data_IF_413618736959
#
_entry.id   IF_413618736959
#
_cell.length_a   1.000
_cell.length_b   1.000
_cell.length_c   1.000
_cell.angle_alpha   90.00
_cell.angle_beta   90.00
_cell.angle_gamma   90.00
#
_symmetry.space_group_name_H-M   'P 1'
#
loop_
_entity.id
_entity.type
_entity.pdbx_description
1 polymer ?
#
# COMPACT_ATOMS: atom_id res chain seq x y z
N UNK A 1 3.72 -7.95 -4.45
CA UNK A 1 5.10 -7.22 -5.03
C UNK A 1 5.12 -6.88 -5.83
N UNK A 2 5.41 -5.66 -6.00
CA UNK A 2 5.56 -4.53 -7.39
C UNK A 2 6.68 -5.10 -8.48
N UNK A 3 7.10 -6.37 -8.11
CA UNK A 3 7.94 -7.29 -9.11
C UNK A 3 7.31 -7.82 -9.93
N UNK A 4 5.77 -8.23 -9.45
CA UNK A 4 4.45 -9.16 -10.36
C UNK A 4 4.00 -8.10 -11.12
N UNK A 5 3.91 -6.68 -11.33
CA UNK A 5 3.29 -5.79 -12.02
C UNK A 5 4.08 -5.20 -13.23
N UNK A 6 4.99 -5.44 -13.27
CA UNK A 6 5.92 -4.62 -14.69
C UNK A 6 6.30 -5.89 -15.54
N UNK A 7 6.22 -5.28 -16.98
CA UNK A 7 7.30 -6.13 -17.71
C UNK A 7 8.28 -5.26 -18.28
N UNK A 8 8.43 -4.23 -18.02
CA UNK A 8 8.78 -3.57 -18.68
C UNK A 8 10.07 -3.21 -17.98
N UNK A 9 11.30 -3.59 -19.05
CA UNK A 9 12.68 -3.66 -18.91
C UNK A 9 13.58 -2.17 -18.68
N UNK A 10 12.98 -1.18 -19.24
CA UNK A 10 13.37 0.31 -19.03
C UNK A 10 12.96 0.55 -17.11
N UNK A 11 11.75 0.49 -17.15
CA UNK A 11 11.15 0.71 -15.52
C UNK A 11 12.45 -0.09 -15.06
N UNK A 12 12.54 -1.32 -15.37
CA UNK A 12 13.42 -2.04 -14.10
C UNK A 12 15.08 -1.24 -14.24
N UNK A 13 15.56 -1.21 -15.17
CA UNK A 13 16.55 -0.51 -15.15
C UNK A 13 16.71 0.52 -14.16
N UNK A 14 15.85 1.49 -14.39
CA UNK A 14 15.48 2.53 -13.79
C UNK A 14 15.23 2.53 -12.11
N UNK A 15 14.76 1.65 -12.14
CA UNK A 15 14.81 1.07 -10.44
C UNK A 15 16.01 0.60 -9.93
N UNK A 16 16.52 -0.21 -10.82
CA UNK A 16 18.12 -0.64 -10.37
C UNK A 16 19.42 0.55 -9.94
N UNK A 17 19.19 1.69 -11.13
CA UNK A 17 19.34 2.94 -10.83
C UNK A 17 19.22 3.86 -9.98
N UNK A 18 18.12 3.50 -9.36
CA UNK A 18 17.76 4.29 -8.09
C UNK A 18 18.57 4.64 -6.95
N UNK A 19 18.75 6.49 -6.89
CA UNK A 19 19.65 6.94 -5.78
C UNK A 19 19.01 6.09 -4.24
N UNK A 20 17.22 6.04 -4.35
CA UNK A 20 16.78 5.60 -2.89
C UNK A 20 17.31 4.01 -2.56
N UNK A 21 17.90 3.51 -3.19
CA UNK A 21 19.49 2.57 -2.81
C UNK A 21 20.15 2.81 -1.72
N UNK A 22 21.03 4.17 -1.97
CA UNK A 22 22.01 4.72 -1.16
C UNK A 22 21.69 5.92 -0.18
N UNK A 23 20.29 5.72 0.57
CA UNK A 23 19.79 6.55 1.43
C UNK A 23 20.63 6.30 2.49
N UNK A 24 20.72 6.90 3.51
CA UNK A 24 21.66 6.64 4.53
C UNK A 24 20.62 5.78 5.69
N UNK A 25 20.93 4.44 5.76
CA UNK A 25 20.42 3.45 6.97
C UNK A 25 20.26 4.17 8.29
N UNK A 26 20.71 4.95 8.71
CA UNK A 26 20.58 5.64 10.11
C UNK A 26 19.27 6.33 10.39
N UNK A 27 18.49 6.59 9.62
CA UNK A 27 17.31 7.54 9.71
C UNK A 27 16.08 6.15 9.61
N UNK A 28 16.29 5.32 9.24
CA UNK A 28 15.39 4.41 9.39
C UNK A 28 15.79 2.89 9.72
N UNK A 29 15.36 1.88 10.15
CA UNK A 29 15.16 0.42 10.47
C UNK A 29 14.79 -0.11 8.77
N UNK A 30 14.06 0.96 7.95
CA UNK A 30 13.18 0.30 6.87
C UNK A 30 14.46 -0.38 5.58
N UNK A 31 13.89 -1.47 4.85
CA UNK A 31 14.90 -2.13 4.08
C UNK A 31 14.90 -0.80 2.73
N UNK A 32 15.83 -0.71 2.18
CA UNK A 32 15.41 0.71 0.78
C UNK A 32 14.45 -0.41 -0.56
N UNK A 33 14.35 -1.38 -0.39
CA UNK A 33 13.21 -2.30 -1.36
C UNK A 33 12.12 -1.92 -0.54
N UNK A 34 11.39 -1.94 0.38
CA UNK A 34 10.56 -1.34 0.88
C UNK A 34 9.84 0.33 0.68
N UNK A 35 11.37 1.13 0.30
CA UNK A 35 10.98 2.83 0.31
C UNK A 35 10.78 2.27 -1.15
N UNK A 36 11.40 2.44 -2.06
CA UNK A 36 11.19 1.96 -3.69
C UNK A 36 9.61 1.08 -3.79
N UNK A 37 9.21 0.27 -3.26
CA UNK A 37 8.25 -0.22 -3.17
C UNK A 37 7.26 1.10 -2.69
N UNK A 38 6.82 1.55 -2.01
CA UNK A 38 5.93 2.70 -1.34
C UNK A 38 6.81 3.97 -2.58
N UNK A 39 7.62 4.45 -2.84
CA UNK A 39 7.79 5.36 -4.36
C UNK A 39 6.93 4.97 -4.93
N UNK A 40 6.81 4.04 -5.49
CA UNK A 40 6.28 3.60 -6.69
C UNK A 40 4.93 2.99 -6.63
N UNK A 41 4.18 3.14 -5.48
CA UNK A 41 2.94 3.19 -4.91
C UNK A 41 2.24 4.52 -5.47
N UNK A 42 0.93 4.15 -6.22
CA UNK A 42 0.06 5.78 -6.63
C UNK A 42 -0.19 6.73 -5.23
N UNK A 43 -0.37 7.77 -5.94
CA UNK A 43 -1.02 8.63 -4.77
C UNK A 43 -2.15 7.98 -3.53
N UNK A 44 -2.54 8.03 -4.46
CA UNK A 44 -4.35 7.40 -3.44
C UNK A 44 -3.96 6.05 -2.96
N UNK A 45 -3.24 5.23 -3.03
CA UNK A 45 -3.07 3.84 -2.28
C UNK A 45 -2.27 4.19 -1.18
N UNK A 46 -1.09 5.22 -1.15
CA UNK A 46 -0.16 6.38 -0.18
C UNK A 46 -1.32 6.57 0.87
N UNK A 47 -2.17 7.32 0.38
CA UNK A 47 -3.22 7.95 1.40
C UNK A 47 -3.93 6.84 2.05
N UNK A 48 -4.53 5.45 1.74
CA UNK A 48 -4.84 4.89 2.35
C UNK A 48 -4.25 4.37 2.96
N UNK A 49 -2.92 3.50 2.43
CA UNK A 49 -1.95 2.75 3.48
C UNK A 49 -1.56 3.92 4.63
N UNK A 50 -0.87 4.98 4.65
CA UNK A 50 -0.67 5.80 5.95
C UNK A 50 -1.94 6.11 6.24
N UNK A 51 -3.24 5.89 6.17
CA UNK A 51 -4.43 5.93 7.40
C UNK A 51 -3.89 4.53 8.30
N UNK A 52 -3.41 3.57 7.39
CA UNK A 52 -3.66 2.12 8.41
C UNK A 52 -2.70 2.65 9.72
N UNK A 53 -1.74 3.13 9.42
CA UNK A 53 -0.63 3.44 10.62
C UNK A 53 -1.08 3.99 11.95
N UNK A 54 -2.41 4.63 11.75
CA UNK A 54 -2.95 4.76 13.36
C UNK A 54 -3.53 3.55 14.16
N UNK A 55 -3.77 2.83 13.25
CA UNK A 55 -3.91 1.22 14.15
C UNK A 55 -2.32 0.70 14.56
N UNK A 56 -2.67 -0.18 15.74
CA UNK A 56 -2.11 -0.53 16.23
C UNK A 56 -1.10 -1.56 15.21
N UNK A 57 0.08 -2.25 16.01
CA UNK A 57 0.73 -3.13 15.47
C UNK A 57 0.04 -4.76 15.73
N UNK A 58 -0.07 -5.34 14.03
CA UNK A 58 -0.62 -6.68 14.65
C UNK A 58 -2.22 -6.41 14.48
N UNK A 59 -2.75 -5.01 14.49
CA UNK A 59 -4.34 -4.80 14.41
C UNK A 59 -4.79 -5.76 13.34
N UNK A 60 -5.85 -6.08 13.69
CA UNK A 60 -7.08 -6.82 12.69
C UNK A 60 -8.03 -5.65 12.04
N UNK A 61 -7.84 -5.66 11.17
CA UNK A 61 -8.66 -4.77 10.59
C UNK A 61 -9.83 -5.00 9.66
N UNK A 62 -11.18 -4.94 9.90
CA UNK A 62 -12.26 -5.43 8.97
C UNK A 62 -12.03 -5.25 7.52
N UNK A 63 -11.61 -5.58 6.33
CA UNK A 63 -12.04 -5.18 5.12
C UNK A 63 -12.84 -4.04 4.73
N UNK A 64 -14.07 -4.29 5.23
CA UNK A 64 -15.56 -3.20 4.91
C UNK A 64 -15.19 -2.49 5.47
N UNK A 65 -14.86 -2.32 6.90
CA UNK A 65 -14.84 -0.99 8.04
C UNK A 65 -14.05 -0.33 7.20
N UNK A 66 -12.87 -1.15 6.96
CA UNK A 66 -11.55 0.07 6.08
C UNK A 66 -12.01 0.63 5.24
N UNK A 67 -12.54 0.56 4.41
CA UNK A 67 -13.11 0.67 3.11
C UNK A 67 -13.87 1.87 3.45
N UNK A 68 -14.65 1.74 4.48
CA UNK A 68 -15.92 2.82 4.81
C UNK A 68 -15.43 4.09 5.17
N UNK A 69 -13.68 3.34 6.30
CA UNK A 69 -12.84 4.62 6.53
C UNK A 69 -12.74 5.30 5.10
N UNK A 70 -11.88 4.90 4.45
CA UNK A 70 -11.26 5.39 3.34
C UNK A 70 -12.12 6.23 2.75
N UNK A 71 -13.67 5.66 2.34
CA UNK A 71 -14.17 6.80 1.74
C UNK A 71 -14.59 8.05 3.03
N UNK A 72 -15.17 7.66 3.82
CA UNK A 72 -15.53 9.10 4.90
C UNK A 72 -14.38 9.98 4.63
N UNK A 73 -13.12 9.23 4.37
CA UNK A 73 -12.15 10.46 4.38
C UNK A 73 -11.57 11.02 3.29
N UNK A 74 -12.40 10.25 2.13
CA UNK A 74 -12.11 10.99 0.66
C UNK A 74 -11.41 10.28 -0.21
N UNK A 75 -10.33 9.33 0.67
CA UNK A 75 -9.20 8.66 -0.12
C UNK A 75 -9.80 8.11 -1.35
N UNK A 76 -10.83 7.43 -1.44
CA UNK A 76 -11.31 6.70 -2.66
C UNK A 76 -11.92 7.32 -3.79
N UNK A 77 -11.27 7.53 -4.94
CA UNK A 77 -12.54 8.46 -5.70
C UNK A 77 -12.79 7.91 -6.97
N UNK A 78 -13.93 8.34 -7.32
CA UNK A 78 -15.33 7.06 -8.33
C UNK A 78 -14.43 7.33 -9.38
N UNK A 79 -14.76 6.05 -9.97
CA UNK A 79 -14.27 5.95 -11.64
C UNK A 79 -15.36 6.36 -12.75
N UNK A 80 -14.98 6.81 -13.39
CA UNK A 80 -15.74 7.57 -14.53
C UNK A 80 -16.98 6.25 -15.17
N UNK A 81 -17.47 5.40 -14.40
CA UNK A 81 -17.82 4.25 -14.91
C UNK A 81 -19.19 4.12 -14.05
N UNK A 82 -20.10 3.15 -14.06
CA UNK A 82 -21.32 2.66 -12.93
C UNK A 82 -20.73 1.99 -12.12
N UNK A 83 -19.60 1.64 -11.57
CA UNK A 83 -19.18 1.33 -10.42
C UNK A 83 -19.51 2.11 -8.89
N UNK A 84 -19.85 1.18 -7.96
CA UNK A 84 -19.79 1.90 -6.58
C UNK A 84 -18.75 2.01 -6.51
N UNK A 85 -18.51 3.24 -5.13
CA UNK A 85 -17.34 4.05 -4.71
C UNK A 85 -16.63 2.66 -3.60
N UNK A 86 -18.09 2.16 -3.16
CA UNK A 86 -17.43 0.84 -2.01
C UNK A 86 -16.53 -0.20 -3.12
N UNK A 87 -17.14 -0.91 -4.23
CA UNK A 87 -16.31 -2.10 -5.48
C UNK A 87 -14.70 -1.34 -5.66
N UNK A 88 -14.75 0.47 -5.92
CA UNK A 88 -13.24 1.03 -6.07
C UNK A 88 -12.34 0.95 -4.52
N UNK A 89 -13.01 1.16 -3.44
CA UNK A 89 -12.13 0.69 -2.10
C UNK A 89 -12.06 -0.63 -2.13
N UNK A 90 -12.36 -1.46 -2.17
CA UNK A 90 -11.92 -3.11 -1.90
C UNK A 90 -10.69 -3.15 -3.24
N UNK A 91 -10.94 -2.79 -4.40
CA UNK A 91 -10.07 -2.45 -5.72
C UNK A 91 -8.74 -1.97 -4.78
N UNK A 92 -8.75 -1.21 -4.44
CA UNK A 92 -7.87 -0.39 -3.33
C UNK A 92 -7.10 -0.94 -2.51
N UNK A 93 -7.79 -1.78 -1.21
CA UNK A 93 -7.52 -2.86 -0.75
C UNK A 93 -6.77 -4.01 -1.59
N UNK A 94 -7.68 -4.32 -2.22
CA UNK A 94 -6.73 -5.23 -3.03
C UNK A 94 -5.24 -5.60 -3.71
N UNK A 95 -5.04 -4.19 -4.33
CA UNK A 95 -3.91 -3.72 -4.56
C UNK A 95 -3.21 -3.20 -3.60
N UNK A 96 -3.12 -3.13 -2.49
CA UNK A 96 -2.26 -3.34 -1.39
C UNK A 96 -1.81 -4.28 -0.76
N UNK A 97 -2.85 -5.36 -0.75
CA UNK A 97 -2.65 -6.58 -0.60
C UNK A 97 -1.60 -7.28 -1.91
N UNK A 98 -2.02 -7.05 -2.95
CA UNK A 98 -1.67 -7.66 -3.57
C UNK A 98 0.25 -7.64 -3.84
N UNK A 99 0.40 -6.18 -3.08
CA UNK A 99 1.80 -5.51 -3.24
C UNK A 99 2.54 -5.40 -1.99
N UNK A 100 1.71 -6.51 -0.90
CA UNK A 100 2.00 -6.80 0.26
C UNK A 100 2.50 -5.63 0.90
N UNK A 101 1.40 -4.90 1.13
CA UNK A 101 1.74 -3.45 2.20
C UNK A 101 0.75 -3.83 3.01
N UNK A 102 -0.63 -4.79 3.13
CA UNK A 102 -1.18 -5.33 3.83
C UNK A 102 -1.58 -7.28 3.55
N UNK A 103 -1.44 -7.59 4.94
CA UNK A 103 -1.20 -9.09 4.70
C UNK A 103 -2.66 -9.61 5.30
N UNK A 104 -3.34 -10.43 4.61
CA UNK A 104 -4.63 -10.79 4.67
C UNK A 104 -4.64 -11.79 5.78
N UNK A 105 -5.95 -11.87 6.59
CA UNK A 105 -5.63 -12.48 8.15
C UNK A 105 -6.95 -13.20 8.21
N UNK A 106 -7.33 -14.67 7.46
CA UNK A 106 -8.38 -15.14 7.45
C UNK A 106 -9.48 -14.74 5.77
N UNK A 107 -10.88 -14.63 5.73
CA UNK A 107 -11.62 -14.07 4.80
C UNK A 107 -11.72 -12.55 4.94
N UNK A 108 -11.96 -12.12 5.69
CA UNK A 108 -12.54 -10.27 5.93
C UNK A 108 -11.62 -9.75 6.75
N UNK A 109 -10.34 -10.19 7.02
CA UNK A 109 -9.68 -9.09 8.02
C UNK A 109 -8.14 -9.04 7.16
N UNK A 110 -7.35 -7.70 7.49
CA UNK A 110 -5.86 -7.75 7.31
C UNK A 110 -5.63 -6.75 8.38
N UNK A 111 -4.18 -7.07 8.58
CA UNK A 111 -2.89 -6.70 9.26
C UNK A 111 -1.98 -5.89 8.61
N UNK A 112 -1.47 -5.27 9.12
CA UNK A 112 -0.34 -4.35 8.72
C UNK A 112 0.87 -4.69 9.71
N UNK A 113 1.89 -5.64 8.67
CA UNK A 113 3.20 -5.93 9.45
C UNK A 113 4.04 -4.47 9.63
N UNK A 114 4.96 -4.84 10.87
CA UNK A 114 5.62 -3.77 12.04
C UNK A 114 6.54 -3.19 10.44
N UNK A 115 7.19 -4.00 9.63
CA UNK A 115 8.37 -3.27 8.77
C UNK A 115 7.02 -2.34 7.81
N UNK A 116 6.34 -2.59 7.23
CA UNK A 116 5.03 -1.74 7.30
C UNK A 116 4.74 -0.26 7.57
N UNK A 117 4.62 -0.67 8.58
CA UNK A 117 4.51 0.49 9.79
C UNK A 117 5.22 1.53 9.87
N UNK A 118 6.42 0.82 10.22
CA UNK A 118 7.93 1.64 10.68
C UNK A 118 7.94 2.36 8.83
N UNK A 119 7.55 1.75 8.06
CA UNK A 119 7.53 2.61 6.57
C UNK A 119 6.97 4.13 6.42
N UNK A 120 5.72 3.70 6.79
CA UNK A 120 4.69 5.01 6.49
C UNK A 120 5.04 6.45 7.22
#
# INVERSE_FOLDING_TARGET
GHLRSTCDSKHWEDILHSSLWDLPRDESNVIPALWLSYYHLPGHLKLCFSYCVIFPKDYKLDCKELVLLWMAENFVQPSDGNRRIEDEGHEYLHRLISRSFLEPVGESHVTMHDLMHDLA
#
